data_IF_346088922683
#
_entry.id   IF_346088922683
#
_cell.length_a   1.000
_cell.length_b   1.000
_cell.length_c   1.000
_cell.angle_alpha   90.00
_cell.angle_beta   90.00
_cell.angle_gamma   90.00
#
_symmetry.space_group_name_H-M   'P 1'
#
loop_
_entity.id
_entity.type
_entity.pdbx_description
1 polymer ?
#
# COMPACT_ATOMS: atom_id res chain seq x y z
N UNK A 1 12.94 -6.29 3.94
CA UNK A 1 12.33 -4.73 3.67
C UNK A 1 11.40 -5.33 2.77
N UNK A 2 9.67 -4.67 2.54
CA UNK A 2 9.44 -4.77 1.55
C UNK A 2 8.89 -3.23 1.06
N UNK A 3 8.06 -3.38 -0.49
CA UNK A 3 7.88 -2.20 -1.18
C UNK A 3 7.40 -1.18 -0.55
N UNK A 4 6.31 -1.11 0.39
CA UNK A 4 6.12 0.21 1.23
C UNK A 4 6.89 0.54 2.06
N UNK A 5 7.29 -0.19 2.46
CA UNK A 5 8.60 -0.29 3.79
C UNK A 5 9.74 1.02 3.15
N UNK A 6 10.22 0.21 1.45
CA UNK A 6 11.10 0.69 0.81
C UNK A 6 10.28 2.69 0.38
N UNK A 7 9.41 2.93 -0.15
CA UNK A 7 8.49 3.96 -0.19
C UNK A 7 8.78 4.99 0.74
N UNK A 8 8.47 4.65 2.02
CA UNK A 8 8.74 5.13 3.28
C UNK A 8 10.13 5.96 3.17
N UNK A 9 11.50 4.79 3.23
CA UNK A 9 12.48 5.28 2.94
C UNK A 9 13.03 6.07 2.09
N UNK A 10 12.47 5.71 0.79
CA UNK A 10 13.05 6.64 -0.08
C UNK A 10 12.11 8.22 -0.49
N UNK A 11 10.83 8.26 0.18
CA UNK A 11 10.64 9.49 0.73
C UNK A 11 11.42 10.64 1.67
N UNK A 12 11.73 9.85 2.34
CA UNK A 12 12.26 10.49 3.48
C UNK A 12 13.94 10.69 3.59
N UNK A 13 14.44 10.14 2.76
CA UNK A 13 16.11 10.20 1.72
C UNK A 13 15.81 11.69 0.64
N UNK A 14 14.78 11.61 0.29
CA UNK A 14 14.83 13.37 -0.65
C UNK A 14 13.89 14.64 0.10
N UNK A 15 13.77 13.90 1.10
CA UNK A 15 12.92 15.23 1.73
C UNK A 15 13.73 16.18 2.43
N UNK A 16 13.57 17.35 2.18
CA UNK A 16 14.33 18.58 2.71
C UNK A 16 13.57 19.07 4.04
N UNK A 17 12.48 18.43 4.35
CA UNK A 17 11.63 18.79 5.86
C UNK A 17 11.07 17.31 6.55
N UNK A 18 10.65 17.83 7.23
CA UNK A 18 9.48 16.31 8.38
C UNK A 18 8.69 16.25 7.97
N UNK A 19 8.45 14.91 7.56
CA UNK A 19 7.47 14.23 7.00
C UNK A 19 6.43 13.55 8.09
N UNK A 20 5.20 13.54 8.44
CA UNK A 20 4.48 12.91 9.52
C UNK A 20 4.07 11.67 9.53
N UNK A 21 3.85 11.17 10.19
CA UNK A 21 3.23 9.72 10.13
C UNK A 21 2.04 9.54 9.62
N UNK A 22 1.04 10.78 9.63
CA UNK A 22 -0.05 11.24 9.26
C UNK A 22 -0.13 11.30 7.38
N UNK A 23 0.83 11.97 7.15
CA UNK A 23 0.79 12.44 5.50
C UNK A 23 1.62 10.80 5.19
N UNK A 24 2.37 10.17 6.19
CA UNK A 24 2.78 8.90 5.41
C UNK A 24 1.30 7.68 5.01
N UNK A 25 0.43 7.86 6.04
CA UNK A 25 -1.06 6.55 6.33
C UNK A 25 -1.64 7.44 5.56
N UNK A 26 -1.57 8.76 4.79
CA UNK A 26 -2.74 9.09 3.35
C UNK A 26 -2.03 9.49 2.71
N UNK A 27 -0.55 9.36 1.97
CA UNK A 27 -0.16 8.77 0.68
C UNK A 27 -0.15 7.69 0.74
N UNK A 28 -0.02 6.60 1.58
CA UNK A 28 0.15 4.98 1.26
C UNK A 28 -1.36 4.25 1.61
N UNK A 29 -2.52 5.18 1.86
CA UNK A 29 -3.71 4.69 2.11
C UNK A 29 -3.62 3.40 3.39
N UNK A 30 -3.14 4.16 4.67
CA UNK A 30 -3.22 3.01 5.93
C UNK A 30 -3.00 3.31 6.81
N UNK A 31 -3.37 2.61 7.91
CA UNK A 31 -3.43 3.50 9.16
C UNK A 31 -2.16 3.61 9.98
N UNK A 32 -1.96 4.81 10.41
CA UNK A 32 -0.95 4.99 11.50
C UNK A 32 -0.02 4.16 12.16
N UNK A 33 -0.67 2.95 12.39
CA UNK A 33 -0.10 1.63 12.99
C UNK A 33 0.61 1.22 12.04
N UNK A 34 0.09 0.96 10.88
CA UNK A 34 0.88 0.04 9.80
C UNK A 34 1.85 1.01 9.52
N UNK A 35 1.96 2.67 9.35
CA UNK A 35 3.13 3.27 9.16
C UNK A 35 4.05 2.91 10.58
N UNK A 36 3.68 3.18 11.54
CA UNK A 36 4.77 2.68 12.43
C UNK A 36 5.10 1.01 12.13
N UNK A 37 4.62 0.17 11.77
CA UNK A 37 5.42 -1.27 11.44
C UNK A 37 6.11 -1.22 10.57
N UNK A 38 5.79 -0.57 9.64
CA UNK A 38 6.86 -0.37 8.19
C UNK A 38 8.20 0.33 8.76
N UNK A 39 7.99 1.67 9.56
CA UNK A 39 9.09 2.41 10.10
C UNK A 39 9.96 1.20 10.89
N UNK A 40 9.29 0.75 11.58
CA UNK A 40 10.04 -0.55 12.32
C UNK A 40 11.05 -1.34 11.24
N UNK A 41 10.30 -1.91 10.18
CA UNK A 41 11.55 -2.57 9.02
C UNK A 41 12.30 -1.86 8.23
N UNK A 42 12.01 -0.60 8.65
CA UNK A 42 12.85 0.54 7.63
C UNK A 42 14.46 0.59 9.11
N UNK A 43 13.46 0.60 9.78
CA UNK A 43 14.87 0.78 11.11
C UNK A 43 15.96 -0.34 11.27
N UNK A 44 15.29 -1.56 11.48
CA UNK A 44 15.99 -2.81 11.40
C UNK A 44 16.94 -2.75 9.90
N UNK A 45 16.61 -2.74 8.95
CA UNK A 45 17.17 -2.48 7.57
C UNK A 45 18.40 -1.52 7.77
N UNK A 46 18.20 -0.03 8.59
CA UNK A 46 18.79 0.55 8.37
C UNK A 46 19.88 0.38 9.53
N UNK A 47 19.43 -0.43 10.36
CA UNK A 47 20.28 -0.95 11.44
C UNK A 47 21.75 -1.92 10.70
N UNK A 48 20.82 -2.81 10.17
CA UNK A 48 21.69 -4.42 9.30
C UNK A 48 22.99 -3.40 8.07
N UNK A 49 22.24 -2.22 7.89
CA UNK A 49 23.69 -1.35 7.01
C UNK A 49 24.55 -0.44 8.03
N UNK A 50 24.18 -0.66 9.33
CA UNK A 50 25.25 0.11 10.58
C UNK A 50 24.95 2.26 9.84
N UNK A 51 23.82 2.15 9.75
CA UNK A 51 23.19 3.27 9.65
C UNK A 51 21.84 3.83 10.41
N UNK A 52 21.98 5.06 10.87
CA UNK A 52 21.41 5.92 12.11
C UNK A 52 20.04 5.49 11.79
N UNK A 53 18.93 5.32 12.84
CA UNK A 53 17.26 5.23 12.66
C UNK A 53 16.90 6.40 12.36
N UNK A 54 15.17 6.14 11.82
CA UNK A 54 15.11 7.47 11.74
C UNK A 54 14.82 8.03 13.10
N UNK A 55 14.40 9.62 12.52
CA UNK A 55 14.19 10.07 14.19
C UNK A 55 13.11 11.06 13.83
N UNK A 56 12.15 11.39 15.45
CA UNK A 56 10.95 11.95 15.26
C UNK A 56 11.27 12.80 15.90
N UNK A 57 10.69 13.71 15.72
CA UNK A 57 10.53 15.26 16.62
C UNK A 57 8.84 15.60 16.69
N UNK A 58 8.80 15.51 18.10
CA UNK A 58 7.24 15.97 18.56
C UNK A 58 6.73 17.18 17.61
N UNK A 59 5.51 16.85 17.21
CA UNK A 59 4.85 18.05 16.62
C UNK A 59 5.48 18.14 15.07
N UNK A 60 6.83 17.80 15.13
CA UNK A 60 7.01 18.10 13.38
C UNK A 60 7.11 16.85 12.87
N UNK A 61 7.77 15.86 12.81
CA UNK A 61 7.43 14.57 11.90
C UNK A 61 8.63 14.00 12.20
N UNK A 62 8.94 12.53 11.31
CA UNK A 62 9.60 12.13 11.01
C UNK A 62 11.07 12.57 9.80
N UNK A 63 12.04 12.76 10.07
CA UNK A 63 13.55 12.72 9.43
C UNK A 63 14.34 11.62 9.27
N UNK A 64 15.58 11.35 8.60
CA UNK A 64 16.75 11.21 8.52
C UNK A 64 18.04 12.16 8.90
N UNK A 65 19.33 11.93 9.42
CA UNK A 65 19.85 13.00 9.51
C UNK A 65 20.86 12.66 8.22
N UNK A 66 21.67 14.23 8.70
CA UNK A 66 22.51 14.08 6.80
C UNK A 66 23.52 13.08 6.69
N UNK A 67 24.24 12.39 7.49
CA UNK A 67 25.25 11.40 7.42
C UNK A 67 24.40 10.48 6.37
N UNK A 68 23.33 9.70 7.10
CA UNK A 68 22.26 8.54 6.68
C UNK A 68 22.44 9.10 5.42
N UNK A 69 21.42 10.52 4.95
CA UNK A 69 20.92 11.06 4.13
C UNK A 69 22.26 10.93 2.82
N UNK A 70 23.26 10.87 2.98
CA UNK A 70 24.55 11.36 2.23
C UNK A 70 24.78 9.49 1.85
N UNK A 71 25.16 8.80 2.80
CA UNK A 71 25.41 7.44 2.74
C UNK A 71 23.98 6.39 1.89
N UNK A 72 22.92 6.89 2.21
CA UNK A 72 21.94 6.53 1.41
C UNK A 72 21.77 6.67 0.04
N UNK A 73 22.10 7.90 -0.36
CA UNK A 73 22.35 8.36 -1.70
C UNK A 73 23.56 8.14 -2.69
N UNK A 74 24.58 7.55 -1.30
CA UNK A 74 25.69 7.49 -1.93
C UNK A 74 25.62 5.93 -2.67
N UNK A 75 25.18 5.00 -1.82
CA UNK A 75 25.71 3.63 -1.74
C UNK A 75 24.00 2.37 -2.04
N UNK A 76 23.31 3.26 -2.14
CA UNK A 76 21.83 2.56 -2.56
C UNK A 76 20.83 3.12 -3.27
N UNK A 77 21.58 3.66 -3.94
CA UNK A 77 20.41 4.49 -5.34
C UNK A 77 19.17 4.24 -5.29
N UNK A 78 18.54 4.89 -4.50
CA UNK A 78 16.98 4.50 -4.33
C UNK A 78 16.50 5.80 -6.07
N UNK A 79 17.03 5.80 -7.48
CA UNK A 79 16.11 6.25 -8.29
C UNK A 79 15.39 5.05 -9.00
N UNK A 80 14.09 5.56 -9.12
CA UNK A 80 13.51 4.57 -9.92
C UNK A 80 12.22 3.88 -9.26
N UNK A 81 12.15 3.76 -7.94
CA UNK A 81 11.10 2.80 -6.85
C UNK A 81 10.25 3.52 -6.60
N UNK A 82 9.26 3.51 -7.69
CA UNK A 82 7.84 4.48 -7.35
C UNK A 82 7.49 3.20 -6.90
N UNK A 83 6.08 3.18 -5.43
CA UNK A 83 5.53 2.77 -5.31
C UNK A 83 4.17 3.12 -5.08
N UNK A 84 3.17 2.43 -6.18
CA UNK A 84 2.06 2.53 -6.62
C UNK A 84 1.13 1.50 -5.80
N UNK A 85 0.48 2.67 -4.79
CA UNK A 85 -0.43 1.59 -4.13
C UNK A 85 -1.95 2.06 -4.81
N UNK A 86 -2.24 1.09 -4.88
CA UNK A 86 -3.79 0.90 -5.07
C UNK A 86 -4.47 1.24 -5.21
N UNK A 87 -5.39 2.36 -4.56
CA UNK A 87 -6.45 3.10 -3.62
C UNK A 87 -7.36 1.80 -3.98
N UNK A 88 -8.26 2.00 -2.61
CA UNK A 88 -9.51 1.23 -2.98
C UNK A 88 -10.14 0.52 -3.85
N UNK A 89 -10.41 1.84 -4.36
CA UNK A 89 -10.79 1.50 -5.61
C UNK A 89 -10.53 0.87 -6.86
N UNK A 90 -9.19 1.50 -7.47
CA UNK A 90 -8.16 0.65 -7.69
C UNK A 90 -7.89 -0.81 -7.62
N UNK A 91 -8.13 -0.88 -6.72
CA UNK A 91 -7.66 -2.13 -5.89
C UNK A 91 -9.06 -3.41 -5.88
N UNK A 92 -10.11 -2.78 -5.75
CA UNK A 92 -11.54 -3.57 -6.05
C UNK A 92 -11.49 -3.68 -7.76
N UNK A 93 -11.44 -2.72 -8.21
CA UNK A 93 -11.17 -2.61 -9.74
C UNK A 93 -10.28 -3.59 -10.43
N UNK A 94 -8.87 -3.57 -10.10
CA UNK A 94 -8.10 -4.75 -10.43
C UNK A 94 -8.28 -6.23 -9.93
N UNK A 95 -8.74 -6.54 -8.78
CA UNK A 95 -9.40 -8.11 -8.06
C UNK A 95 -10.67 -8.08 -9.16
N UNK A 96 -11.59 -7.07 -9.59
CA UNK A 96 -12.26 -7.30 -10.42
C UNK A 96 -12.10 -7.72 -12.14
N UNK A 97 -11.34 -7.16 -12.20
CA UNK A 97 -10.39 -7.62 -13.77
C UNK A 97 -9.85 -8.82 -13.65
N UNK A 98 -8.99 -9.27 -12.44
CA UNK A 98 -8.69 -10.71 -12.39
C UNK A 98 -9.43 -11.75 -12.64
N UNK A 99 -10.34 -11.18 -11.29
CA UNK A 99 -11.28 -12.37 -11.38
C UNK A 99 -12.46 -13.15 -12.35
N UNK A 100 -12.79 -11.64 -13.12
CA UNK A 100 -13.49 -11.80 -14.24
C UNK A 100 -12.81 -12.47 -15.18
N UNK A 101 -11.69 -12.33 -16.06
CA UNK A 101 -10.56 -12.64 -16.54
C UNK A 101 -9.95 -14.23 -16.44
N UNK A 102 -10.15 -14.16 -15.33
CA UNK A 102 -10.01 -15.79 -14.65
C UNK A 102 -10.41 -16.69 -15.60
N UNK A 103 -10.24 -17.30 -16.72
CA UNK A 103 -10.62 -18.36 -17.32
C UNK A 103 -11.21 -19.31 -16.78
N UNK A 104 -11.35 -19.67 -15.29
CA UNK A 104 -11.63 -20.46 -14.79
C UNK A 104 -13.52 -20.01 -14.78
N UNK A 105 -14.23 -20.60 -15.80
CA UNK A 105 -15.69 -20.15 -15.44
C UNK A 105 -16.34 -20.45 -14.55
N UNK A 106 -17.49 -19.30 -14.46
CA UNK A 106 -18.20 -18.67 -13.37
C UNK A 106 -17.60 -19.43 -12.52
N UNK A 107 -17.29 -18.69 -11.22
CA UNK A 107 -17.27 -18.82 -9.54
C UNK A 107 -18.99 -19.45 -9.53
N UNK A 108 -18.30 -20.23 -8.29
CA UNK A 108 -19.74 -20.79 -7.72
C UNK A 108 -21.03 -20.03 -7.21
N UNK A 109 -20.43 -19.11 -7.01
CA UNK A 109 -21.20 -17.47 -6.38
C UNK A 109 -22.29 -16.94 -7.61
N UNK A 110 -21.45 -16.70 -8.84
CA UNK A 110 -21.88 -15.88 -9.60
C UNK A 110 -22.65 -17.06 -10.42
N UNK A 111 -22.58 -18.23 -10.19
CA UNK A 111 -23.09 -19.75 -11.04
C UNK A 111 -24.79 -19.59 -9.92
N UNK A 112 -24.52 -19.25 -8.70
CA UNK A 112 -25.75 -19.27 -7.83
C UNK A 112 -26.37 -18.23 -7.88
N UNK A 113 -26.01 -17.17 -8.01
CA UNK A 113 -26.62 -15.45 -8.43
C UNK A 113 -27.31 -15.32 -9.59
N UNK A 114 -26.61 -16.16 -10.34
CA UNK A 114 -27.77 -16.46 -11.94
C UNK A 114 -29.02 -17.42 -12.34
N UNK A 115 -28.52 -18.04 -10.91
CA UNK A 115 -29.61 -19.10 -10.47
C UNK A 115 -30.53 -19.04 -9.88
N UNK A 116 -30.22 -17.66 -9.04
CA UNK A 116 -31.39 -17.18 -8.44
C UNK A 116 -31.73 -15.58 -9.17
N UNK A 117 -31.45 -15.61 -10.05
CA UNK A 117 -31.94 -14.48 -11.05
C UNK A 117 -32.90 -15.18 -12.30
N UNK A 118 -32.88 -16.11 -12.71
CA UNK A 118 -33.62 -16.26 -13.52
C UNK A 118 -34.45 -17.07 -12.77
N UNK A 119 -34.72 -17.74 -11.70
CA UNK A 119 -35.60 -18.13 -10.58
C UNK A 119 -36.38 -17.12 -10.14
N UNK A 120 -36.11 -16.14 -10.36
CA UNK A 120 -36.85 -14.43 -9.98
C UNK A 120 -38.07 -14.19 -11.16
N UNK A 121 -37.63 -14.84 -12.37
CA UNK A 121 -38.48 -14.15 -13.52
C UNK A 121 -39.11 -15.32 -14.01
N UNK A 122 -39.71 -16.32 -13.39
CA UNK A 122 -40.62 -17.40 -13.51
C UNK A 122 -41.77 -17.12 -12.23
N UNK A 123 -41.57 -16.35 -11.47
CA UNK A 123 -42.72 -16.15 -10.61
C UNK A 123 -43.69 -14.87 -11.13
N UNK A 124 -43.76 -14.55 -12.54
CA UNK A 124 -45.42 -13.73 -12.18
C UNK A 124 -46.41 -14.22 -11.93
N UNK A 125 -47.36 -14.40 -11.51
CA UNK A 125 -48.76 -15.10 -11.18
C UNK A 125 -49.38 -14.00 -11.76
N UNK A 126 -49.63 -13.74 -13.16
CA UNK A 126 -50.87 -13.18 -13.67
C UNK A 126 -51.64 -13.69 -14.97
N UNK A 127 -52.40 -14.77 -14.25
CA UNK A 127 -53.47 -15.57 -14.82
C UNK A 127 -54.25 -15.99 -14.00
N UNK A 128 -55.48 -14.34 -13.34
CA UNK A 128 -56.32 -14.53 -13.81
C UNK A 128 -57.60 -13.56 -14.37
#
# INVERSE_FOLDING_TARGET
>A
MDQRSMAILNKLSKADSYITVQAFAALLNVSRRTIYSDLEKVNDWLAEHHLAKIKQVRGQGLYIDEPTRKELIRNYFFTGMTYYEFSPVERKAWIFIHAAGADQGPSLFFRRYQAALSSKQEHNPRGC
#
